data_IF_733672975845
#
_entry.id   IF_733672975845
#
_cell.length_a   1.000
_cell.length_b   1.000
_cell.length_c   1.000
_cell.angle_alpha   90.00
_cell.angle_beta   90.00
_cell.angle_gamma   90.00
#
_symmetry.space_group_name_H-M   'P 1'
#
loop_
_entity.id
_entity.type
_entity.pdbx_description
1 polymer ?
#
# COMPACT_ATOMS: atom_id res chain seq x y z
N UNK A 1 -24.51 -24.14 -34.74
CA UNK A 1 -25.81 -25.33 -34.49
C UNK A 1 -26.55 -24.42 -32.94
N UNK A 2 -27.48 -24.02 -33.09
CA UNK A 2 -27.98 -23.06 -31.71
C UNK A 2 -29.15 -24.29 -31.30
N UNK A 3 -28.42 -24.25 -29.84
CA UNK A 3 -29.58 -25.24 -28.51
C UNK A 3 -30.41 -23.94 -28.19
N UNK A 4 -30.96 -24.02 -28.91
CA UNK A 4 -32.83 -23.69 -27.90
C UNK A 4 -33.11 -24.41 -27.58
N UNK A 5 -33.30 -23.75 -25.97
CA UNK A 5 -33.80 -24.87 -24.70
C UNK A 5 -34.95 -23.89 -24.30
N UNK A 6 -35.94 -24.65 -24.56
CA UNK A 6 -37.21 -23.63 -23.56
C UNK A 6 -37.66 -24.62 -22.50
N UNK A 7 -38.33 -24.27 -21.99
CA UNK A 7 -39.59 -24.26 -21.12
C UNK A 7 -39.83 -24.85 -19.71
N UNK A 8 -39.60 -23.63 -18.67
CA UNK A 8 -40.69 -24.20 -17.52
C UNK A 8 -40.74 -25.53 -16.74
N UNK A 9 -40.47 -24.98 -15.08
CA UNK A 9 -41.65 -24.96 -14.00
C UNK A 9 -41.08 -24.30 -13.21
N UNK A 10 -42.59 -23.72 -12.14
CA UNK A 10 -42.34 -23.15 -11.16
C UNK A 10 -41.36 -24.16 -9.87
N UNK A 11 -40.76 -23.42 -9.06
CA UNK A 11 -41.31 -23.88 -8.04
C UNK A 11 -40.75 -22.16 -6.99
N UNK A 12 -42.03 -21.50 -6.64
CA UNK A 12 -41.41 -20.15 -5.28
C UNK A 12 -41.19 -20.72 -4.30
N UNK A 13 -39.97 -20.80 -3.91
CA UNK A 13 -39.68 -20.82 -2.45
C UNK A 13 -39.43 -19.87 -1.48
N UNK A 14 -40.50 -19.28 -1.45
CA UNK A 14 -40.11 -17.58 -0.25
C UNK A 14 -40.08 -18.39 0.97
N UNK A 15 -38.86 -18.13 1.07
CA UNK A 15 -37.93 -18.64 2.92
C UNK A 15 -38.17 -16.93 3.22
N UNK A 16 -39.34 -16.27 3.92
CA UNK A 16 -39.07 -15.70 4.82
C UNK A 16 -38.20 -16.45 5.99
N UNK A 17 -36.81 -15.63 6.02
CA UNK A 17 -36.09 -15.77 7.33
C UNK A 17 -36.15 -14.05 8.09
N UNK A 18 -37.18 -14.10 9.08
CA UNK A 18 -37.28 -12.78 9.78
C UNK A 18 -35.73 -13.08 10.69
N UNK A 19 -34.69 -12.31 10.15
CA UNK A 19 -33.59 -12.14 10.88
C UNK A 19 -33.69 -10.93 11.20
N UNK A 20 -33.91 -10.51 12.55
CA UNK A 20 -33.39 -8.95 12.94
C UNK A 20 -32.20 -9.44 13.14
N UNK A 21 -31.13 -9.01 12.20
CA UNK A 21 -30.14 -8.53 11.89
C UNK A 21 -29.30 -7.06 12.09
N UNK A 22 -28.88 -6.43 13.22
CA UNK A 22 -28.27 -5.14 13.54
C UNK A 22 -27.26 -5.18 11.97
N UNK A 23 -28.16 -4.16 11.15
CA UNK A 23 -27.07 -3.84 10.17
C UNK A 23 -27.45 -1.86 10.25
N UNK A 24 -26.83 -1.37 11.40
CA UNK A 24 -26.10 -0.05 11.01
C UNK A 24 -24.91 -0.11 10.65
N UNK A 25 -24.52 -0.74 9.57
CA UNK A 25 -23.61 -0.42 8.52
C UNK A 25 -23.50 1.64 8.81
N UNK A 26 -22.84 2.30 9.35
CA UNK A 26 -22.14 3.56 8.90
C UNK A 26 -21.11 3.40 7.67
N UNK A 27 -21.90 3.24 6.60
CA UNK A 27 -20.87 3.49 5.52
C UNK A 27 -20.22 4.76 5.29
N UNK A 28 -18.92 5.04 5.19
CA UNK A 28 -18.57 6.28 4.48
C UNK A 28 -17.39 6.68 4.79
N UNK A 29 -16.35 6.32 5.32
CA UNK A 29 -14.69 6.65 5.12
C UNK A 29 -14.46 6.84 3.89
N UNK A 30 -14.71 8.23 3.25
CA UNK A 30 -14.27 8.61 1.89
C UNK A 30 -12.93 7.67 0.96
N UNK A 31 -13.51 6.99 0.20
CA UNK A 31 -12.80 6.47 -0.05
C UNK A 31 -11.67 7.28 -1.63
N UNK A 32 -10.95 8.19 -0.90
CA UNK A 32 -10.13 9.19 -1.98
C UNK A 32 -9.01 8.79 -0.87
N UNK A 33 -8.18 8.31 -1.42
CA UNK A 33 -6.52 8.60 -1.13
C UNK A 33 -6.19 7.83 0.12
N UNK A 34 -6.35 6.40 0.41
CA UNK A 34 -5.89 4.97 1.52
C UNK A 34 -4.47 4.64 0.85
N UNK A 35 -3.38 5.17 1.37
CA UNK A 35 -2.43 4.54 0.73
C UNK A 35 -2.21 2.85 0.95
N UNK A 36 -1.88 2.15 0.01
CA UNK A 36 -1.68 0.79 -0.08
C UNK A 36 -0.10 0.26 0.98
N UNK A 37 -0.15 -0.70 1.04
CA UNK A 37 1.69 -0.98 1.41
C UNK A 37 2.56 -1.30 0.75
N UNK A 38 3.68 -1.41 1.04
CA UNK A 38 4.74 -2.09 0.11
C UNK A 38 4.37 -3.56 -0.53
N UNK A 39 3.78 -4.30 0.43
CA UNK A 39 3.59 -5.80 -0.27
C UNK A 39 2.60 -5.76 -1.42
N UNK A 40 1.42 -4.93 -1.06
CA UNK A 40 0.64 -4.87 -2.24
C UNK A 40 1.53 -3.66 -3.55
N UNK A 41 1.81 -3.06 -3.40
CA UNK A 41 3.09 -2.41 -3.85
C UNK A 41 3.51 -3.44 -4.71
N UNK A 42 4.19 -4.04 -4.18
CA UNK A 42 5.17 -4.63 -5.37
C UNK A 42 4.10 -6.39 -6.25
N UNK A 43 3.05 -6.69 -5.75
CA UNK A 43 1.79 -6.83 -6.32
C UNK A 43 1.22 -6.66 -7.36
N UNK A 44 1.06 -5.63 -7.24
CA UNK A 44 0.27 -4.20 -8.09
C UNK A 44 0.85 -4.67 -9.71
N UNK A 45 0.10 -4.51 -10.06
CA UNK A 45 0.01 -4.57 -12.32
C UNK A 45 0.34 -2.93 -12.46
N UNK A 46 -0.69 -2.32 -12.04
CA UNK A 46 -1.01 -0.93 -12.67
C UNK A 46 0.52 -0.20 -12.42
N UNK A 47 1.01 0.60 -13.76
CA UNK A 47 2.30 1.53 -13.38
C UNK A 47 1.67 2.92 -12.90
N UNK A 48 0.18 3.06 -12.82
CA UNK A 48 -0.28 4.36 -12.25
C UNK A 48 -0.08 4.79 -10.67
N UNK A 49 0.54 6.14 -10.65
CA UNK A 49 0.84 6.78 -9.33
C UNK A 49 0.11 6.06 -8.62
N UNK A 50 0.21 5.84 -7.18
CA UNK A 50 -0.27 5.46 -5.88
C UNK A 50 0.37 5.91 -4.78
N UNK A 51 0.24 5.99 -3.23
CA UNK A 51 0.11 6.55 -2.33
C UNK A 51 0.62 5.42 -1.84
N UNK A 52 1.76 5.25 -0.93
CA UNK A 52 2.26 3.72 -0.43
C UNK A 52 2.88 4.19 0.69
N UNK A 53 2.49 3.51 2.21
CA UNK A 53 2.97 3.74 3.57
C UNK A 53 3.79 2.77 3.57
N UNK A 54 5.26 2.56 4.28
CA UNK A 54 6.30 2.25 5.37
C UNK A 54 7.73 2.71 5.40
N UNK A 55 8.77 2.30 5.82
CA UNK A 55 9.85 2.99 6.12
C UNK A 55 10.56 3.24 4.74
N UNK A 56 10.93 4.50 5.06
CA UNK A 56 12.34 5.12 4.17
C UNK A 56 13.47 4.28 4.63
N UNK A 57 14.46 3.37 4.28
CA UNK A 57 15.46 2.94 4.53
C UNK A 57 16.84 3.49 3.19
N UNK A 58 18.41 3.98 3.68
CA UNK A 58 19.07 4.14 3.07
C UNK A 58 20.36 3.68 3.67
N UNK A 59 20.89 2.70 2.62
CA UNK A 59 22.06 2.83 2.92
C UNK A 59 23.53 2.63 2.00
N UNK A 60 24.66 1.65 1.72
CA UNK A 60 25.23 1.73 0.86
C UNK A 60 25.13 0.99 -0.59
N UNK A 61 23.79 0.81 -0.38
CA UNK A 61 23.49 0.40 -1.76
C UNK A 61 22.13 0.60 -2.14
N UNK A 62 21.84 1.97 -1.41
CA UNK A 62 20.50 2.42 -2.10
C UNK A 62 19.47 2.76 -1.52
N UNK A 63 18.24 3.60 -1.64
CA UNK A 63 17.32 4.07 -1.07
C UNK A 63 16.18 3.41 -1.17
N UNK A 64 15.70 2.90 -0.14
CA UNK A 64 14.46 1.32 -0.61
C UNK A 64 13.10 2.20 0.72
N UNK A 65 12.28 1.69 0.34
CA UNK A 65 10.62 1.64 0.92
C UNK A 65 10.69 0.48 1.18
N UNK A 66 10.46 0.40 3.01
CA UNK A 66 10.31 -0.98 3.21
C UNK A 66 9.12 -1.85 4.10
N UNK A 67 8.58 -2.52 3.67
CA UNK A 67 6.92 -2.99 4.11
C UNK A 67 7.10 -2.98 5.46
N UNK A 68 8.09 -4.01 6.10
CA UNK A 68 8.25 -4.06 7.73
C UNK A 68 9.60 -3.62 8.43
N UNK A 69 9.61 -3.68 9.31
CA UNK A 69 10.77 -2.97 10.59
C UNK A 69 11.25 -4.24 11.49
N UNK A 70 12.25 -4.72 11.64
CA UNK A 70 12.78 -5.36 12.67
C UNK A 70 13.02 -4.80 13.74
N UNK A 71 13.06 -5.34 14.69
CA UNK A 71 13.24 -5.17 16.46
C UNK A 71 14.78 -4.91 16.43
N UNK A 72 15.31 -3.80 15.82
CA UNK A 72 17.52 -3.87 15.76
C UNK A 72 17.16 -2.48 15.84
N UNK A 73 18.45 -1.89 16.48
CA UNK A 73 19.14 -0.66 16.02
C UNK A 73 20.51 -0.90 15.74
N UNK A 74 20.71 0.24 14.11
CA UNK A 74 19.68 1.08 13.20
C UNK A 74 18.73 -0.35 12.95
N UNK A 75 17.44 0.33 12.51
CA UNK A 75 16.25 -0.54 12.17
C UNK A 75 16.83 -1.13 10.85
N UNK A 76 16.24 -2.57 10.45
CA UNK A 76 16.81 -2.95 9.70
C UNK A 76 15.41 -3.03 8.95
N UNK A 77 14.99 -3.08 7.34
CA UNK A 77 14.27 -3.51 7.12
C UNK A 77 13.90 -5.50 6.80
N UNK A 78 12.27 -5.37 7.34
CA UNK A 78 12.01 -6.54 7.63
C UNK A 78 10.88 -7.16 6.35
N UNK A 79 10.87 -7.76 5.33
CA UNK A 79 9.78 -8.53 4.33
C UNK A 79 9.80 -7.92 3.23
N UNK A 80 8.93 -7.27 2.16
CA UNK A 80 9.14 -6.87 0.60
C UNK A 80 9.79 -5.96 1.02
N UNK A 81 10.78 -5.38 -0.17
CA UNK A 81 10.88 -3.60 -0.10
C UNK A 81 11.27 -3.52 -1.33
N UNK A 82 11.30 -2.19 -1.95
CA UNK A 82 11.25 -1.46 -2.79
C UNK A 82 12.18 -0.52 -3.49
N UNK A 83 13.05 -0.49 -4.52
CA UNK A 83 14.14 0.67 -4.71
C UNK A 83 13.56 2.21 -5.24
N UNK A 84 13.98 2.68 -4.33
CA UNK A 84 13.33 4.33 -4.80
C UNK A 84 14.85 4.84 -5.49
N UNK A 85 14.16 5.55 -6.74
CA UNK A 85 14.86 6.22 -7.79
C UNK A 85 14.84 7.75 -7.59
N UNK A 86 16.01 8.72 -7.40
CA UNK A 86 16.23 10.35 -7.37
C UNK A 86 15.67 10.32 -6.22
N UNK A 87 15.18 9.99 -4.80
CA UNK A 87 15.03 10.33 -3.77
C UNK A 87 16.38 10.93 -2.99
N UNK A 88 16.30 12.17 -2.85
CA UNK A 88 17.65 12.35 -2.19
C UNK A 88 17.28 12.85 -0.53
N UNK A 89 17.88 11.61 0.41
CA UNK A 89 17.65 11.35 1.95
C UNK A 89 17.80 12.65 2.91
N UNK A 90 18.65 13.27 2.22
CA UNK A 90 19.14 14.80 2.83
C UNK A 90 17.82 15.40 3.33
N UNK A 91 16.87 15.79 1.67
CA UNK A 91 15.95 16.65 1.80
C UNK A 91 14.68 16.08 2.54
N UNK A 92 15.02 15.14 3.37
CA UNK A 92 13.79 13.87 4.08
C UNK A 92 14.11 14.60 5.33
N UNK A 93 12.88 15.53 6.11
CA UNK A 93 13.19 15.57 7.61
C UNK A 93 12.18 14.69 8.10
N UNK A 94 13.19 14.53 9.91
CA UNK A 94 13.12 13.99 10.31
C UNK A 94 13.83 12.34 10.00
N UNK A 95 14.50 12.45 9.72
CA UNK A 95 14.77 10.95 9.35
C UNK A 95 16.07 10.81 10.44
N UNK A 96 16.50 9.51 11.03
CA UNK A 96 17.61 9.24 12.02
C UNK A 96 18.73 9.16 11.13
N UNK A 97 19.90 8.52 11.70
CA UNK A 97 21.08 7.99 10.88
C UNK A 97 21.80 7.62 12.02
N UNK A 98 22.42 6.24 11.90
CA UNK A 98 23.47 5.90 12.85
C UNK A 98 24.02 4.08 12.17
N UNK A 99 25.43 3.99 12.17
CA UNK A 99 26.64 3.08 11.43
C UNK A 99 26.37 2.92 9.63
N UNK A 100 25.84 4.36 9.60
CA UNK A 100 25.84 4.09 8.29
C UNK A 100 24.70 4.30 7.41
N UNK A 101 23.68 3.84 8.01
CA UNK A 101 22.36 3.82 7.87
C UNK A 101 21.38 5.10 8.37
N UNK A 102 20.53 5.21 6.98
CA UNK A 102 19.45 6.49 7.52
C UNK A 102 18.36 6.20 7.05
N UNK A 103 17.60 6.33 8.16
CA UNK A 103 15.88 5.96 8.36
C UNK A 103 14.84 6.85 8.32
N UNK A 104 13.71 6.54 8.22
CA UNK A 104 12.53 7.67 8.65
C UNK A 104 11.12 6.41 8.51
N UNK A 105 10.52 5.87 9.72
CA UNK A 105 9.55 5.44 9.87
C UNK A 105 8.15 6.00 9.45
N UNK A 106 7.33 4.94 9.29
CA UNK A 106 5.93 5.67 8.61
C UNK A 106 5.86 6.70 8.28
N UNK A 107 6.43 6.48 7.08
CA UNK A 107 6.41 7.65 5.72
C UNK A 107 5.20 6.90 4.92
N UNK A 108 4.47 8.54 4.13
CA UNK A 108 3.18 8.53 3.28
C UNK A 108 4.31 8.71 1.95
N UNK A 109 4.44 8.05 0.98
CA UNK A 109 5.26 8.30 -0.21
C UNK A 109 3.77 8.47 -1.51
N UNK A 110 3.73 9.16 -2.12
CA UNK A 110 3.39 9.06 -3.77
C UNK A 110 4.24 8.52 -4.45
N UNK A 111 4.23 7.58 -5.10
CA UNK A 111 5.27 7.01 -6.03
C UNK A 111 5.02 5.96 -7.45
N UNK A 112 5.58 6.09 -8.37
CA UNK A 112 5.62 5.53 -9.64
C UNK A 112 6.26 4.46 -10.00
N UNK A 113 5.99 3.63 -10.38
CA UNK A 113 7.16 2.61 -11.20
C UNK A 113 7.58 3.00 -12.59
N UNK A 114 8.71 2.58 -12.39
CA UNK A 114 9.72 2.87 -13.79
C UNK A 114 9.95 1.38 -14.22
N UNK A 115 10.28 1.46 -15.62
CA UNK A 115 10.46 0.26 -16.73
C UNK A 115 11.32 -0.60 -16.35
N UNK A 116 12.21 -0.78 -15.20
CA UNK A 116 13.06 -1.34 -14.77
C UNK A 116 12.45 -2.13 -13.32
N UNK A 117 11.25 -1.78 -12.55
CA UNK A 117 11.10 -2.48 -11.67
C UNK A 117 11.27 -1.52 -10.03
N UNK A 118 11.61 -0.61 -10.93
CA UNK A 118 12.42 0.28 -9.14
C UNK A 118 11.15 1.81 -9.17
N UNK A 119 10.92 2.03 -8.33
CA UNK A 119 9.78 3.24 -7.88
C UNK A 119 10.67 4.81 -8.00
N UNK A 120 9.94 5.84 -8.80
CA UNK A 120 10.48 7.28 -8.70
C UNK A 120 9.54 7.79 -7.75
N UNK A 121 9.56 8.74 -6.53
CA UNK A 121 8.53 9.52 -5.36
C UNK A 121 8.18 10.78 -6.25
N UNK A 122 7.05 10.82 -6.60
CA UNK A 122 6.65 12.07 -6.81
C UNK A 122 6.59 13.38 -5.74
N UNK A 123 5.77 12.87 -4.68
CA UNK A 123 5.42 13.51 -3.32
C UNK A 123 5.94 12.70 -2.09
N UNK A 124 6.02 13.22 -1.16
CA UNK A 124 6.11 12.90 0.11
C UNK A 124 5.16 13.83 1.61
N UNK A 125 3.55 12.83 1.85
CA UNK A 125 2.99 13.46 2.62
C UNK A 125 3.68 13.47 3.99
N UNK A 126 4.47 14.89 4.75
CA UNK A 126 4.48 14.57 5.63
C UNK A 126 3.63 14.25 6.73
N UNK A 127 2.92 13.45 7.43
CA UNK A 127 2.34 12.92 7.98
C UNK A 127 2.11 13.50 9.15
N UNK A 128 1.58 14.56 9.63
CA UNK A 128 1.48 15.52 11.06
C UNK A 128 1.67 14.36 12.19
N UNK A 129 2.48 14.92 12.91
CA UNK A 129 2.67 13.88 14.23
C UNK A 129 2.03 15.12 15.00
N UNK A 130 0.69 14.34 15.82
CA UNK A 130 0.42 15.13 16.50
C UNK A 130 0.40 15.06 17.53
#
# INVERSE_FOLDING_TARGET
MPMRFMLRDAVAVVLVVAGLGTLAACSGGTAADASISVDELVSRSADTPVSVTGLLYDDSSGTRLCGAVMESFPVQCGGPSVDLVGLDMTTVSGTTSDQGITWKEAVVLTVQRTGSGSFTVLSSEDSPEY
#
